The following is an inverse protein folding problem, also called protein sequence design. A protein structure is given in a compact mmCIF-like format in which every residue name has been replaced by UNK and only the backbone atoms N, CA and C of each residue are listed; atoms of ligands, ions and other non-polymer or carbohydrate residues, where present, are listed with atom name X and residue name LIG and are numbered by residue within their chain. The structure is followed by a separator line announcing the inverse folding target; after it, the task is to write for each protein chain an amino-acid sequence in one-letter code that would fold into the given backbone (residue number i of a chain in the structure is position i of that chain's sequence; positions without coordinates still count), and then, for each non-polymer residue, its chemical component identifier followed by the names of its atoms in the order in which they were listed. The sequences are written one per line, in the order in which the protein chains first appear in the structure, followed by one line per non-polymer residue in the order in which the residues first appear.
data_IF_016897179273
#
_entry.id   IF_016897179273
#
_cell.length_a   1.000
_cell.length_b   1.000
_cell.length_c   1.000
_cell.angle_alpha   90.00
_cell.angle_beta   90.00
_cell.angle_gamma   90.00
#
_symmetry.space_group_name_H-M   'P 1'
#
loop_
_entity.id
_entity.type
_entity.pdbx_description
1 polymer ?
#
# COMPACT_ATOMS: atom_id res chain seq x y z
N UNK A 1 -18.50 -15.17 -1.19
CA UNK A 1 -17.61 -15.82 -1.18
C UNK A 1 -16.49 -14.97 -0.05
N UNK A 2 -15.45 -15.97 0.77
CA UNK A 2 -15.07 -14.99 2.16
C UNK A 2 -13.74 -13.90 0.97
N UNK A 3 -13.18 -12.99 1.41
CA UNK A 3 -12.71 -11.97 0.70
C UNK A 3 -11.34 -12.89 0.81
N UNK A 4 -10.24 -12.28 0.00
CA UNK A 4 -8.94 -12.42 0.08
C UNK A 4 -8.09 -11.99 1.16
N UNK A 5 -7.62 -12.62 1.89
CA UNK A 5 -6.82 -11.93 3.12
C UNK A 5 -5.32 -11.88 3.40
N UNK A 6 -4.25 -11.40 3.48
CA UNK A 6 -3.11 -11.33 3.44
C UNK A 6 -2.38 -11.04 4.61
N UNK A 7 -1.30 -11.21 4.81
CA UNK A 7 -0.22 -10.14 5.37
C UNK A 7 1.18 -10.08 5.30
N UNK A 8 1.64 -8.98 5.77
CA UNK A 8 3.13 -8.27 5.29
C UNK A 8 3.45 -7.76 6.78
N UNK A 9 4.36 -8.43 6.69
CA UNK A 9 5.67 -7.77 7.65
C UNK A 9 6.72 -6.88 7.43
N UNK A 10 6.82 -5.84 8.04
CA UNK A 10 7.15 -4.78 7.39
C UNK A 10 8.54 -4.50 8.66
N UNK A 11 9.86 -4.44 7.90
CA UNK A 11 11.03 -4.36 7.90
C UNK A 11 11.39 -2.77 7.67
N UNK A 12 12.42 -2.39 8.93
CA UNK A 12 13.22 -1.17 8.01
C UNK A 12 14.20 -1.52 7.32
N UNK A 13 14.26 -1.28 5.76
CA UNK A 13 15.52 -1.05 5.20
C UNK A 13 17.01 -0.93 5.36
N UNK A 14 17.74 -2.72 4.39
CA UNK A 14 19.39 -2.63 5.02
C UNK A 14 19.56 -3.09 4.05
N UNK A 15 21.40 -3.28 3.84
CA UNK A 15 21.99 -3.39 2.58
C UNK A 15 22.47 -4.69 2.89
N UNK A 16 22.77 -5.35 4.29
CA UNK A 16 23.06 -7.04 4.26
C UNK A 16 21.75 -7.77 4.02
N UNK A 17 21.18 -8.24 3.54
CA UNK A 17 19.88 -8.70 3.17
C UNK A 17 20.46 -10.65 3.92
N UNK A 18 21.26 -11.11 3.98
CA UNK A 18 21.67 -12.02 4.73
C UNK A 18 21.46 -12.08 5.92
N UNK A 19 21.65 -10.71 7.00
CA UNK A 19 21.28 -11.24 8.31
C UNK A 19 19.85 -10.54 8.77
N UNK A 20 19.38 -10.74 9.96
CA UNK A 20 17.89 -10.72 10.48
C UNK A 20 17.77 -8.77 10.42
N UNK A 21 16.10 -9.19 9.84
CA UNK A 21 15.47 -7.91 9.39
C UNK A 21 15.01 -7.28 10.79
N UNK A 22 14.88 -5.59 11.05
CA UNK A 22 14.18 -5.26 12.06
C UNK A 22 13.16 -5.08 11.88
N UNK A 23 12.28 -5.57 12.70
CA UNK A 23 10.73 -5.56 12.07
C UNK A 23 10.28 -3.95 12.77
N UNK A 24 9.23 -3.37 11.81
CA UNK A 24 8.80 -2.19 12.35
C UNK A 24 7.31 -2.52 12.66
N UNK A 25 6.86 -3.55 11.95
CA UNK A 25 5.52 -3.82 11.98
C UNK A 25 4.86 -4.82 11.16
N UNK A 26 3.87 -5.04 11.26
CA UNK A 26 2.15 -5.74 10.47
C UNK A 26 1.56 -5.34 9.47
N UNK A 27 1.23 -5.41 8.55
CA UNK A 27 0.12 -5.18 7.85
C UNK A 27 -0.86 -6.03 7.46
N UNK A 28 -1.99 -5.94 7.92
CA UNK A 28 -3.20 -6.94 7.08
C UNK A 28 -3.96 -6.34 5.53
N UNK A 29 -4.07 -7.13 4.95
CA UNK A 29 -4.30 -6.83 3.37
C UNK A 29 -6.24 -7.62 3.40
N UNK A 30 -6.89 -7.19 3.21
CA UNK A 30 -8.28 -7.70 3.23
C UNK A 30 -9.26 -7.41 2.01
N UNK A 31 -9.47 -7.74 1.35
CA UNK A 31 -10.28 -7.54 -0.18
C UNK A 31 -11.80 -8.21 -0.07
N UNK A 32 -12.54 -6.84 0.17
CA UNK A 32 -13.72 -6.41 0.28
C UNK A 32 -14.58 -7.09 -1.32
N UNK A 33 -16.08 -7.08 -1.24
CA UNK A 33 -16.54 -7.14 -2.08
C UNK A 33 -17.79 -6.33 -1.58
N UNK A 34 -18.15 -5.24 -2.21
CA UNK A 34 -19.87 -4.91 -1.71
C UNK A 34 -20.29 -4.08 -3.01
N UNK A 35 -21.83 -4.87 -3.20
CA UNK A 35 -22.53 -4.49 -4.14
C UNK A 35 -22.66 -2.55 -4.01
N UNK A 36 -22.21 -2.02 -5.12
CA UNK A 36 -22.62 -0.68 -5.70
C UNK A 36 -24.18 -0.68 -6.21
N UNK A 37 -25.16 0.11 -5.16
CA UNK A 37 -26.46 0.25 -5.95
C UNK A 37 -26.09 1.47 -6.54
N UNK A 38 -26.29 1.35 -8.12
CA UNK A 38 -26.72 2.94 -8.76
C UNK A 38 -28.43 2.75 -8.84
N UNK A 39 -28.79 4.01 -7.92
CA UNK A 39 -30.61 4.09 -8.45
C UNK A 39 -30.66 4.69 -10.08
N UNK A 40 -31.60 3.84 -10.22
CA UNK A 40 -32.62 4.31 -11.34
C UNK A 40 -32.47 3.32 -12.40
N UNK A 41 -31.24 2.16 -12.56
CA UNK A 41 -31.66 0.73 -13.64
C UNK A 41 -30.27 -0.03 -13.07
N UNK A 42 -30.59 -1.35 -12.68
CA UNK A 42 -30.49 -2.30 -12.07
C UNK A 42 -28.93 -2.76 -11.88
N UNK A 43 -27.83 -1.71 -12.42
CA UNK A 43 -26.31 -2.35 -13.10
C UNK A 43 -25.75 -2.44 -11.47
N UNK A 44 -25.24 -3.73 -11.18
CA UNK A 44 -24.83 -3.94 -9.78
C UNK A 44 -23.24 -3.79 -9.86
N UNK A 45 -22.93 -2.72 -9.96
CA UNK A 45 -21.43 -2.04 -10.24
C UNK A 45 -20.48 -3.06 -9.01
N UNK A 46 -19.93 -4.25 -9.74
CA UNK A 46 -18.92 -4.96 -8.60
C UNK A 46 -17.72 -3.97 -8.28
N UNK A 47 -17.85 -3.41 -7.03
CA UNK A 47 -16.47 -2.82 -6.43
C UNK A 47 -15.73 -3.37 -5.71
N UNK A 48 -14.48 -3.83 -5.81
CA UNK A 48 -13.18 -4.47 -5.37
C UNK A 48 -12.60 -3.06 -4.52
N UNK A 49 -12.89 -3.10 -2.75
CA UNK A 49 -11.57 -2.13 -2.13
C UNK A 49 -10.62 -3.18 -1.51
N UNK A 50 -9.62 -3.05 -1.20
CA UNK A 50 -8.37 -3.77 -0.65
C UNK A 50 -8.20 -2.27 0.75
N UNK A 51 -8.53 -2.87 1.98
CA UNK A 51 -9.29 -2.56 3.21
C UNK A 51 -7.12 -3.01 3.54
N UNK A 52 -6.29 -1.90 4.06
CA UNK A 52 -5.23 -2.33 4.36
C UNK A 52 -4.73 -1.60 5.94
N UNK A 53 -4.86 -2.80 7.11
CA UNK A 53 -4.87 -2.07 8.20
C UNK A 53 -3.92 -2.88 9.02
N UNK A 54 -2.96 -1.68 10.10
CA UNK A 54 -1.98 -2.70 10.85
C UNK A 54 -1.24 -1.19 11.97
N UNK A 55 -0.30 -1.58 12.21
CA UNK A 55 0.61 -1.20 12.91
C UNK A 55 2.09 -1.06 12.59
N UNK A 56 2.61 0.01 12.46
CA UNK A 56 4.22 0.27 12.17
C UNK A 56 4.78 0.83 13.33
N UNK A 57 6.00 0.76 13.88
CA UNK A 57 6.53 1.66 14.87
C UNK A 57 7.91 2.03 14.93
N UNK A 58 8.60 2.99 15.77
CA UNK A 58 9.96 3.71 15.70
C UNK A 58 10.04 4.63 14.66
N UNK A 59 9.00 4.77 13.74
CA UNK A 59 9.08 5.93 12.73
C UNK A 59 9.19 7.25 13.59
N UNK A 60 10.25 8.45 12.59
CA UNK A 60 10.17 9.73 13.22
C UNK A 60 8.27 10.30 12.69
N UNK A 61 8.23 11.12 14.44
CA UNK A 61 7.32 11.87 13.70
C UNK A 61 7.02 12.84 12.59
N UNK A 62 5.65 12.42 11.75
CA UNK A 62 5.12 13.29 10.92
C UNK A 62 5.15 12.16 9.72
N UNK A 63 4.72 12.66 8.54
CA UNK A 63 3.73 11.95 7.37
C UNK A 63 5.27 11.39 6.41
N UNK A 64 4.84 9.98 6.38
CA UNK A 64 5.88 8.91 5.52
C UNK A 64 4.65 8.26 4.40
N UNK A 65 5.94 8.37 3.32
CA UNK A 65 5.11 8.12 2.13
C UNK A 65 5.22 6.30 1.91
N UNK A 66 3.99 5.79 1.39
CA UNK A 66 3.81 4.65 1.64
C UNK A 66 3.60 4.39 0.09
N UNK A 67 4.12 3.29 -0.35
CA UNK A 67 3.70 2.59 -1.71
C UNK A 67 4.13 1.35 -1.97
N UNK A 68 3.48 0.74 -2.68
CA UNK A 68 3.97 -0.41 -3.62
C UNK A 68 4.82 -0.23 -5.07
N UNK A 69 6.12 -0.88 -4.75
CA UNK A 69 6.84 -0.80 -5.85
C UNK A 69 6.71 -1.87 -6.77
N UNK A 70 7.40 -1.44 -7.62
CA UNK A 70 7.30 -2.50 -9.16
C UNK A 70 8.04 -3.67 -8.98
N UNK A 71 9.38 -4.11 -8.34
CA UNK A 71 10.15 -5.22 -8.17
C UNK A 71 9.59 -5.81 -6.26
N UNK A 72 9.75 -6.81 -5.99
CA UNK A 72 9.86 -7.92 -5.02
C UNK A 72 11.31 -7.85 -4.32
N UNK A 73 12.58 -6.90 -5.07
CA UNK A 73 13.36 -7.09 -4.61
C UNK A 73 14.12 -6.18 -3.63
N UNK A 74 14.15 -6.63 -2.21
CA UNK A 74 14.55 -6.09 -0.31
C UNK A 74 15.79 -5.34 -0.78
N UNK A 75 16.97 -5.89 -1.13
CA UNK A 75 18.43 -5.64 -1.83
C UNK A 75 18.32 -4.14 -1.90
N UNK A 76 20.13 -4.21 -1.79
CA UNK A 76 20.40 -2.33 -1.57
C UNK A 76 20.09 -1.53 -0.65
N UNK A 77 19.48 -2.10 0.31
CA UNK A 77 18.66 -0.81 1.54
C UNK A 77 17.47 -0.96 0.56
N UNK A 78 16.52 -1.69 0.15
CA UNK A 78 15.39 -1.48 -0.76
C UNK A 78 15.58 -0.68 -2.59
N UNK A 79 16.37 -0.67 -2.66
CA UNK A 79 16.63 0.51 -3.68
C UNK A 79 16.36 -0.27 -4.75
N UNK A 80 16.76 -1.62 -4.78
CA UNK A 80 15.82 -2.99 -6.18
C UNK A 80 15.00 -2.98 -6.34
N UNK A 81 14.31 -2.50 -5.43
CA UNK A 81 12.44 -2.15 -5.40
C UNK A 81 12.24 -1.55 -6.84
N UNK A 82 13.11 -0.52 -7.12
CA UNK A 82 12.98 0.35 -8.36
C UNK A 82 11.73 1.24 -8.10
N UNK A 83 11.13 1.49 -9.09
CA UNK A 83 10.14 3.00 -9.55
C UNK A 83 8.93 2.25 -8.69
N UNK A 84 7.97 3.02 -8.54
CA UNK A 84 6.89 3.33 -7.98
C UNK A 84 5.73 1.94 -9.20
N UNK A 85 5.17 1.03 -8.33
CA UNK A 85 4.26 0.11 -9.33
C UNK A 85 3.54 1.16 -10.33
N UNK A 86 3.61 1.16 -11.50
CA UNK A 86 3.38 1.66 -12.28
C UNK A 86 2.77 0.89 -14.16
N UNK A 87 1.97 0.03 -13.90
CA UNK A 87 1.50 -0.66 -15.09
C UNK A 87 0.74 0.37 -15.99
N UNK A 88 0.11 1.47 -15.82
CA UNK A 88 -0.41 2.63 -16.68
C UNK A 88 0.24 3.47 -17.25
N UNK A 89 1.53 3.80 -17.04
CA UNK A 89 2.20 4.61 -17.10
C UNK A 89 1.78 6.33 -16.90
N UNK A 90 0.93 6.25 -15.49
CA UNK A 90 0.92 7.88 -15.02
C UNK A 90 1.65 8.28 -14.52
N UNK A 91 1.55 9.60 -14.73
CA UNK A 91 2.29 10.71 -13.37
C UNK A 91 2.27 9.87 -11.80
N UNK A 92 3.37 10.60 -11.05
CA UNK A 92 2.71 9.94 -9.38
C UNK A 92 1.61 10.72 -9.10
N UNK A 93 1.06 10.58 -7.65
CA UNK A 93 -0.08 11.75 -7.72
C UNK A 93 -0.56 10.84 -5.72
N UNK A 94 -1.41 11.57 -5.21
CA UNK A 94 -1.97 11.11 -3.87
C UNK A 94 -3.18 10.57 -4.18
N UNK A 95 -3.80 9.71 -3.21
CA UNK A 95 -4.83 8.85 -3.34
C UNK A 95 -6.18 10.05 -3.15
N UNK A 96 -6.88 9.40 -3.78
CA UNK A 96 -8.67 10.07 -3.81
C UNK A 96 -8.98 10.60 -4.88
N UNK A 97 -7.94 9.95 -6.14
CA UNK A 97 -8.77 10.20 -7.40
C UNK A 97 -9.70 8.99 -8.19
N UNK A 98 -10.90 9.19 -8.92
CA UNK A 98 -11.37 8.48 -9.14
C UNK A 98 -10.74 7.67 -10.36
N UNK A 99 -11.20 6.46 -10.68
CA UNK A 99 -10.34 5.25 -11.57
C UNK A 99 -10.58 6.14 -12.74
N UNK A 100 -10.42 5.96 -13.61
CA UNK A 100 -8.55 5.40 -14.40
C UNK A 100 -7.97 6.75 -13.43
N UNK A 101 -7.53 6.86 -12.41
CA UNK A 101 -6.79 7.41 -11.66
C UNK A 101 -5.23 8.20 -12.34
N UNK A 102 -5.14 9.58 -11.82
CA UNK A 102 -3.68 10.71 -12.57
C UNK A 102 -2.69 9.93 -11.50
N UNK A 103 -2.45 8.83 -10.91
CA UNK A 103 -1.50 8.59 -10.34
C UNK A 103 -0.70 6.72 -10.64
N UNK A 104 0.26 6.54 -9.79
CA UNK A 104 0.92 5.39 -10.06
C UNK A 104 -0.43 4.38 -9.52
N UNK A 105 0.06 3.38 -9.65
CA UNK A 105 -0.97 1.89 -9.13
C UNK A 105 -0.76 2.05 -7.67
N UNK A 106 0.34 1.89 -7.61
CA UNK A 106 1.19 1.66 -6.31
C UNK A 106 1.20 2.74 -5.39
N UNK A 107 0.98 4.04 -5.81
CA UNK A 107 0.70 5.11 -4.69
C UNK A 107 -0.35 5.37 -3.56
N UNK A 108 0.01 4.99 -2.62
CA UNK A 108 -1.28 5.14 -1.33
C UNK A 108 -0.83 6.30 -0.36
N UNK A 109 -0.14 7.31 -0.68
CA UNK A 109 -0.10 8.85 -0.03
C UNK A 109 0.39 8.54 1.56
N UNK A 110 0.54 9.17 2.45
CA UNK A 110 0.95 9.32 3.70
C UNK A 110 0.34 8.34 4.48
N UNK A 111 1.60 7.24 5.28
CA UNK A 111 1.12 7.02 7.08
C UNK A 111 1.48 8.42 7.74
N UNK A 112 1.19 8.57 8.78
CA UNK A 112 0.95 9.50 9.52
C UNK A 112 1.69 8.93 11.23
N UNK A 113 2.87 9.17 11.69
CA UNK A 113 3.14 8.81 12.89
C UNK A 113 3.66 10.14 13.77
N UNK A 114 2.61 9.74 15.19
CA UNK A 114 2.44 10.90 15.78
C UNK A 114 3.61 11.47 16.87
N UNK A 115 3.76 12.56 16.93
CA UNK A 115 4.63 12.60 18.03
C UNK A 115 4.54 12.45 19.47
N UNK A 116 5.60 11.85 19.55
CA UNK A 116 6.23 10.87 21.01
C UNK A 116 6.29 11.89 21.71
N UNK A 117 5.79 12.32 22.74
CA UNK A 117 5.66 13.15 23.95
C UNK A 117 6.03 12.15 25.29
#
# INVERSE_FOLDING_TARGET
MPGLRGRAIVFFAQRNISGPFLVSGVLDFEQDFFNLRVSSHALFKYAHKILINGSLSRLAPGPHGFHVHERGDIGNGCSNAAAHYNPLGRVHGGPGEQFPTVRHVGDLGNIVAPVTH
#
